data_IF_849538469973
#
_entry.id   IF_849538469973
#
_cell.length_a   1.000
_cell.length_b   1.000
_cell.length_c   1.000
_cell.angle_alpha   90.00
_cell.angle_beta   90.00
_cell.angle_gamma   90.00
#
_symmetry.space_group_name_H-M   'P 1'
#
loop_
_entity.id
_entity.type
_entity.pdbx_description
1 polymer ?
#
# COMPACT_ATOMS: atom_id res chain seq x y z
N UNK A 1 -1.53 -24.38 10.28
CA UNK A 1 -0.93 -23.28 10.21
C UNK A 1 -1.09 -21.65 9.54
N UNK A 2 -1.05 -20.72 10.14
CA UNK A 2 -1.58 -19.76 9.62
C UNK A 2 -0.46 -18.54 9.50
N UNK A 3 0.17 -18.15 8.22
CA UNK A 3 1.36 -17.53 7.53
C UNK A 3 1.26 -16.23 6.80
N UNK A 4 1.49 -15.52 6.81
CA UNK A 4 1.70 -14.31 5.96
C UNK A 4 2.88 -14.21 5.10
N UNK A 5 2.57 -13.34 4.02
CA UNK A 5 4.04 -12.99 3.36
C UNK A 5 4.99 -12.82 3.99
N UNK A 6 4.91 -11.62 5.02
CA UNK A 6 6.07 -11.02 5.79
C UNK A 6 6.57 -12.18 6.81
N UNK A 7 5.67 -13.09 7.61
CA UNK A 7 6.29 -14.37 7.91
C UNK A 7 7.23 -15.78 7.18
N UNK A 8 6.82 -15.83 6.14
CA UNK A 8 7.13 -16.55 5.38
C UNK A 8 8.35 -15.98 4.80
N UNK A 9 8.55 -14.67 4.62
CA UNK A 9 9.75 -13.80 3.26
C UNK A 9 10.85 -14.16 5.11
N UNK A 10 10.91 -13.55 6.63
CA UNK A 10 11.35 -13.64 7.22
C UNK A 10 11.90 -14.74 7.77
N UNK A 11 10.84 -16.33 7.54
CA UNK A 11 11.88 -17.65 7.77
C UNK A 11 12.54 -18.08 6.78
N UNK A 12 12.68 -17.23 5.56
CA UNK A 12 13.10 -17.67 4.15
C UNK A 12 15.04 -17.17 4.15
N UNK A 13 14.62 -15.38 5.39
CA UNK A 13 15.92 -14.97 5.32
C UNK A 13 16.44 -15.19 6.31
N UNK A 14 16.15 -15.77 7.65
CA UNK A 14 16.75 -16.73 8.44
C UNK A 14 15.71 -17.21 9.23
N UNK A 15 15.80 -18.34 9.75
CA UNK A 15 14.89 -18.89 10.32
C UNK A 15 14.79 -18.73 12.14
N UNK A 16 16.16 -18.50 12.57
CA UNK A 16 15.99 -17.90 13.56
C UNK A 16 15.25 -16.89 14.50
N UNK A 17 15.29 -15.53 12.86
CA UNK A 17 14.74 -14.72 13.39
C UNK A 17 13.02 -15.02 13.09
N UNK A 18 13.00 -15.73 12.36
CA UNK A 18 11.64 -16.09 12.32
C UNK A 18 11.00 -16.58 14.02
N UNK A 19 11.77 -17.08 14.58
CA UNK A 19 11.42 -17.91 15.74
C UNK A 19 11.53 -16.88 16.71
N UNK A 20 12.78 -15.79 16.86
CA UNK A 20 12.51 -14.97 17.89
C UNK A 20 10.76 -13.86 17.94
N UNK A 21 10.69 -13.48 16.05
CA UNK A 21 10.29 -12.85 15.73
C UNK A 21 8.35 -13.19 16.36
N UNK A 22 8.20 -14.63 15.78
CA UNK A 22 6.91 -14.84 15.63
C UNK A 22 6.42 -15.66 16.15
N UNK A 23 7.23 -16.82 17.23
CA UNK A 23 7.20 -17.43 18.08
C UNK A 23 7.78 -17.24 19.53
N UNK A 24 8.55 -16.65 19.60
CA UNK A 24 8.89 -16.12 21.21
C UNK A 24 8.88 -14.87 21.51
N UNK A 25 7.85 -14.11 20.32
CA UNK A 25 7.39 -12.71 20.32
C UNK A 25 8.26 -11.68 20.80
N UNK A 26 9.76 -11.70 20.38
CA UNK A 26 10.66 -10.85 20.99
C UNK A 26 10.13 -9.26 20.58
N UNK A 27 10.55 -8.49 21.25
CA UNK A 27 10.35 -7.03 20.86
C UNK A 27 11.23 -6.45 19.78
N UNK A 28 10.30 -5.86 18.84
CA UNK A 28 11.54 -4.92 17.69
C UNK A 28 11.61 -3.33 18.15
N UNK A 29 12.98 -2.90 17.68
CA UNK A 29 12.64 -1.64 17.63
C UNK A 29 11.82 -0.94 16.47
N UNK A 30 10.94 0.30 16.64
CA UNK A 30 10.61 0.72 15.62
C UNK A 30 11.56 1.41 14.27
N UNK A 31 10.88 1.58 13.37
CA UNK A 31 11.38 1.36 12.31
C UNK A 31 10.52 2.67 11.93
N UNK A 32 11.64 3.61 11.50
CA UNK A 32 10.80 5.08 10.95
C UNK A 32 10.00 4.73 9.17
N UNK A 33 10.71 3.14 8.41
CA UNK A 33 10.60 2.89 7.63
C UNK A 33 8.91 2.29 7.06
N UNK A 34 9.06 1.36 8.42
CA UNK A 34 8.03 0.50 8.39
C UNK A 34 6.53 1.83 9.34
N UNK A 35 6.76 2.92 9.53
CA UNK A 35 5.75 4.34 10.17
C UNK A 35 5.80 4.79 9.23
N UNK A 36 6.45 5.11 7.89
CA UNK A 36 6.82 5.75 6.71
C UNK A 36 5.28 5.05 5.77
N UNK A 37 6.06 3.83 5.33
CA UNK A 37 5.35 2.95 4.85
C UNK A 37 3.90 3.09 5.15
N UNK A 38 3.45 2.50 6.23
CA UNK A 38 2.04 2.74 6.82
C UNK A 38 1.40 3.89 6.71
N UNK A 39 2.23 4.56 6.95
CA UNK A 39 1.12 6.32 6.80
C UNK A 39 0.52 6.80 4.88
N UNK A 40 2.08 6.66 4.43
CA UNK A 40 1.57 6.13 2.91
C UNK A 40 0.15 5.41 2.49
N UNK A 41 0.11 4.15 3.18
CA UNK A 41 -0.73 3.29 2.36
C UNK A 41 -1.92 4.08 3.42
N UNK A 42 -2.20 4.07 4.30
CA UNK A 42 -3.12 4.77 4.73
C UNK A 42 -3.88 5.78 4.08
N UNK A 43 -3.06 7.00 4.12
CA UNK A 43 -2.78 7.94 2.87
C UNK A 43 -3.86 7.57 1.12
N UNK A 44 -3.42 6.80 0.92
CA UNK A 44 -3.37 5.96 -0.30
C UNK A 44 -5.03 5.29 -0.39
N UNK A 45 -5.50 4.75 0.75
CA UNK A 45 -6.55 4.04 1.53
C UNK A 45 -7.83 5.01 1.46
N UNK A 46 -7.55 6.26 1.96
CA UNK A 46 -8.27 7.12 1.61
C UNK A 46 -8.59 7.47 0.58
N UNK A 47 -7.87 7.82 -0.33
CA UNK A 47 -7.51 8.16 -1.69
C UNK A 47 -8.68 7.43 -2.52
N UNK A 48 -8.75 5.70 -2.18
CA UNK A 48 -9.52 5.13 -2.78
C UNK A 48 -10.97 4.70 -2.53
N UNK A 49 -11.59 4.85 -1.04
CA UNK A 49 -12.07 4.54 -0.34
C UNK A 49 -13.19 5.56 -0.50
N UNK A 50 -13.72 5.97 -1.61
CA UNK A 50 -14.77 6.79 -1.86
C UNK A 50 -15.64 5.49 -2.82
N UNK A 51 -16.73 5.97 -2.56
CA UNK A 51 -17.80 5.19 -3.09
C UNK A 51 -18.41 6.34 -5.04
N UNK A 52 -18.04 7.07 -4.89
CA UNK A 52 -18.31 7.62 -5.74
C UNK A 52 -16.87 8.01 -7.06
N UNK A 53 -17.29 7.93 -8.35
CA UNK A 53 -16.16 7.90 -9.24
C UNK A 53 -15.30 9.75 -9.39
N UNK A 54 -15.16 9.93 -8.41
CA UNK A 54 -14.34 11.31 -7.93
C UNK A 54 -13.55 11.05 -6.77
N UNK A 55 -11.97 11.45 -7.11
CA UNK A 55 -10.98 11.36 -5.83
C UNK A 55 -11.46 12.63 -5.05
N UNK A 56 -10.98 12.44 -3.70
CA UNK A 56 -10.53 13.53 -2.81
C UNK A 56 -9.91 14.48 -3.84
N UNK A 57 -9.90 15.99 -3.10
CA UNK A 57 -8.61 17.00 -3.77
C UNK A 57 -7.37 16.56 -2.93
N UNK A 58 -6.60 17.18 -3.51
CA UNK A 58 -4.85 17.12 -3.24
C UNK A 58 -4.73 17.51 -2.08
N UNK A 59 -5.42 18.66 -1.28
CA UNK A 59 -5.44 18.90 0.05
C UNK A 59 -6.24 18.30 1.09
N UNK A 60 -7.21 17.71 0.85
CA UNK A 60 -7.60 16.60 1.92
C UNK A 60 -6.92 15.18 1.62
N UNK A 61 -6.32 14.91 0.85
CA UNK A 61 -4.89 13.93 0.46
C UNK A 61 -3.82 14.28 1.53
N UNK A 62 -3.46 15.41 1.36
CA UNK A 62 -2.67 15.74 2.25
C UNK A 62 -2.48 16.23 3.78
N UNK A 63 -4.24 16.74 3.80
CA UNK A 63 -4.18 16.33 5.71
C UNK A 63 -4.40 14.85 5.32
N UNK A 64 -5.18 14.28 4.88
CA UNK A 64 -5.11 12.99 5.58
C UNK A 64 -3.58 12.34 5.81
N UNK A 65 -3.22 12.59 5.53
CA UNK A 65 -1.18 12.13 5.24
C UNK A 65 -1.09 12.80 7.19
N UNK A 66 -1.30 13.92 7.45
CA UNK A 66 -1.29 14.64 8.47
C UNK A 66 -1.71 13.72 9.68
N UNK A 67 -3.26 13.33 9.75
CA UNK A 67 -3.94 12.80 10.34
C UNK A 67 -3.76 11.29 10.66
N UNK A 68 -3.27 10.40 9.30
CA UNK A 68 -2.48 8.87 9.72
C UNK A 68 -1.07 9.01 9.88
N UNK A 69 -0.60 10.04 10.03
CA UNK A 69 1.05 10.03 10.72
C UNK A 69 1.39 9.19 11.46
N UNK A 70 2.21 7.92 11.02
CA UNK A 70 3.16 7.09 12.38
C UNK A 70 4.55 8.09 12.91
N UNK A 71 4.53 8.31 14.02
CA UNK A 71 6.03 9.07 14.76
C UNK A 71 6.49 8.14 15.02
N UNK A 72 6.48 6.79 15.26
CA UNK A 72 7.71 5.88 15.50
C UNK A 72 8.66 5.65 15.06
N UNK A 73 9.62 5.27 15.44
CA UNK A 73 11.17 4.77 14.89
C UNK A 73 12.04 6.01 14.19
N UNK A 74 11.54 7.74 14.34
CA UNK A 74 12.24 8.32 13.82
C UNK A 74 13.30 9.24 14.93
N UNK A 75 14.24 9.37 14.36
CA UNK A 75 15.31 10.18 15.50
C UNK A 75 15.40 11.34 15.25
N UNK A 76 14.59 12.07 16.19
CA UNK A 76 14.23 13.39 16.33
C UNK A 76 13.22 13.55 15.31
N UNK A 77 12.64 15.21 15.60
CA UNK A 77 11.74 15.74 14.69
C UNK A 77 12.60 16.01 13.52
N UNK A 78 13.62 16.46 13.44
CA UNK A 78 14.34 16.85 11.65
C UNK A 78 14.15 15.40 10.80
N UNK A 79 14.51 14.40 11.01
CA UNK A 79 14.59 13.21 10.79
C UNK A 79 12.82 13.04 9.92
N UNK A 80 12.12 13.38 10.99
CA UNK A 80 10.15 13.10 11.00
C UNK A 80 10.19 13.79 9.71
N UNK A 81 10.32 15.08 10.08
CA UNK A 81 9.81 16.24 9.09
C UNK A 81 10.50 16.24 7.53
N UNK A 82 11.61 15.66 7.20
CA UNK A 82 12.11 15.30 6.00
C UNK A 82 11.20 14.36 5.42
N UNK A 83 10.90 13.29 6.11
CA UNK A 83 9.75 12.22 5.75
C UNK A 83 8.27 12.62 5.69
N UNK A 84 8.19 13.63 6.47
CA UNK A 84 6.92 14.31 5.97
C UNK A 84 6.86 15.00 4.90
N UNK A 85 7.72 15.68 4.41
CA UNK A 85 7.90 16.45 3.50
C UNK A 85 8.23 15.55 1.69
N UNK A 86 9.07 14.26 2.20
CA UNK A 86 9.07 13.39 1.26
C UNK A 86 7.67 12.76 1.08
N UNK A 87 6.59 12.47 2.20
CA UNK A 87 5.23 12.08 1.84
C UNK A 87 4.57 12.78 0.93
N UNK A 88 4.52 14.13 1.40
CA UNK A 88 3.73 15.37 0.55
C UNK A 88 3.94 15.14 -1.01
N UNK A 89 5.13 15.29 -0.97
CA UNK A 89 6.14 14.93 -2.24
C UNK A 89 5.43 13.87 -3.35
N UNK A 90 5.53 12.49 -2.57
CA UNK A 90 4.98 11.65 -2.85
C UNK A 90 3.38 11.76 -3.86
N UNK A 91 2.94 11.81 -2.33
CA UNK A 91 1.24 12.03 -2.57
C UNK A 91 0.62 12.99 -3.84
N UNK A 92 1.56 14.19 -3.76
CA UNK A 92 1.34 15.02 -5.05
C UNK A 92 1.66 14.26 -6.39
N UNK A 93 2.68 13.95 -6.46
CA UNK A 93 2.95 13.34 -7.68
C UNK A 93 2.14 12.03 -8.34
N UNK A 94 1.83 11.09 -7.05
CA UNK A 94 0.65 10.01 -7.04
C UNK A 94 -0.85 10.70 -7.57
N UNK A 95 -1.42 12.28 -6.60
CA UNK A 95 -2.16 12.68 -7.32
C UNK A 95 -2.56 12.70 -8.87
N UNK A 96 -1.25 13.39 -8.88
CA UNK A 96 -1.09 14.52 -10.45
C UNK A 96 -1.14 13.19 -11.08
N UNK A 97 -1.19 11.77 -11.64
CA UNK A 97 -1.10 11.32 -12.10
C UNK A 97 -2.45 9.67 -12.01
N UNK A 98 -2.81 9.75 -11.29
CA UNK A 98 -3.58 9.28 -11.03
C UNK A 98 -5.22 9.43 -10.78
N UNK A 99 -5.36 10.88 -10.30
CA UNK A 99 -6.68 11.57 -10.19
C UNK A 99 -7.22 11.90 -11.48
N UNK A 100 -6.53 12.19 -12.84
CA UNK A 100 -7.03 12.41 -13.83
C UNK A 100 -7.87 11.68 -14.30
N UNK A 101 -7.78 10.17 -13.98
CA UNK A 101 -7.86 8.35 -14.30
C UNK A 101 -8.61 7.72 -13.51
N UNK A 102 -9.14 8.67 -12.66
CA UNK A 102 -9.57 7.91 -11.32
C UNK A 102 -10.83 7.08 -11.33
N UNK A 103 -10.45 6.03 -11.09
CA UNK A 103 -11.69 4.89 -10.90
C UNK A 103 -11.48 4.08 -9.47
N UNK A 104 -13.11 3.74 -9.33
CA UNK A 104 -13.52 3.29 -7.88
C UNK A 104 -12.61 1.90 -8.14
N UNK A 105 -11.77 1.00 -7.02
CA UNK A 105 -10.92 -0.47 -7.11
C UNK A 105 -12.80 -0.87 -6.93
N UNK A 106 -12.29 -2.40 -6.84
CA UNK A 106 -12.94 -3.23 -6.43
C UNK A 106 -12.83 -3.69 -5.14
N UNK A 107 -12.06 -3.24 -4.68
CA UNK A 107 -11.60 -2.99 -3.51
C UNK A 107 -10.16 -2.42 -2.82
N UNK A 108 -9.75 -2.10 -2.00
CA UNK A 108 -8.63 -1.18 -1.35
C UNK A 108 -8.60 -1.74 0.19
N UNK A 109 -7.42 -2.42 0.71
CA UNK A 109 -6.69 -2.61 1.55
C UNK A 109 -7.65 -4.20 2.44
N UNK A 110 -7.67 -4.70 1.28
CA UNK A 110 -8.40 -5.91 1.29
C UNK A 110 -8.30 -7.17 2.10
N UNK A 111 -8.32 -7.08 3.40
CA UNK A 111 -7.99 -8.84 3.87
C UNK A 111 -8.63 -9.99 3.29
N UNK A 112 -7.44 -10.94 3.31
CA UNK A 112 -7.85 -11.93 3.14
C UNK A 112 -7.23 -13.38 4.13
N UNK A 113 -8.49 -14.64 4.12
CA UNK A 113 -7.30 -15.69 4.96
C UNK A 113 -7.94 -16.77 3.72
N UNK A 114 -6.97 -17.42 2.88
CA UNK A 114 -7.40 -18.92 2.27
C UNK A 114 -6.78 -19.72 2.83
N UNK A 115 -7.24 -20.67 2.56
CA UNK A 115 -6.70 -21.98 3.13
C UNK A 115 -6.06 -22.76 1.88
N UNK A 116 -4.69 -23.29 2.02
CA UNK A 116 -4.01 -24.00 0.96
C UNK A 116 -3.74 -25.38 1.65
N UNK A 117 -4.36 -26.61 1.70
CA UNK A 117 -3.65 -28.25 2.45
C UNK A 117 -3.33 -27.69 3.38
N UNK A 118 -4.06 -27.05 4.46
CA UNK A 118 -4.36 -27.11 5.79
C UNK A 118 -3.00 -25.44 5.96
N UNK A 119 -2.89 -24.86 4.95
CA UNK A 119 -1.45 -23.89 5.71
C UNK A 119 -3.07 -22.53 5.58
N UNK A 120 -3.19 -21.88 6.27
CA UNK A 120 -4.13 -20.56 5.72
C UNK A 120 -2.80 -19.64 5.84
N UNK A 121 -3.06 -19.13 4.66
CA UNK A 121 -1.85 -18.21 3.89
C UNK A 121 -3.51 -16.53 4.31
N UNK A 122 -2.70 -15.81 4.93
CA UNK A 122 -3.36 -14.46 5.21
C UNK A 122 -2.61 -13.43 5.44
N UNK A 123 -3.18 -12.35 4.99
CA UNK A 123 -2.94 -10.65 4.45
C UNK A 123 -3.55 -9.76 4.00
N UNK A 124 -3.04 -8.24 3.66
CA UNK A 124 -4.20 -7.69 3.10
C UNK A 124 -3.40 -7.05 1.70
N UNK A 125 -4.08 -7.00 0.54
CA UNK A 125 -4.10 -6.51 -0.57
C UNK A 125 -4.42 -4.93 -1.19
N UNK A 126 -3.38 -4.45 -1.14
CA UNK A 126 -3.55 -2.88 -1.06
C UNK A 126 -5.06 -2.37 -1.56
N UNK A 127 -4.76 -2.80 -3.32
CA UNK A 127 -5.96 -2.17 -3.96
C UNK A 127 -6.13 -3.33 -5.34
N UNK A 128 -7.62 -3.55 -5.27
CA UNK A 128 -7.55 -4.40 -6.53
C UNK A 128 -8.53 -3.30 -7.20
N UNK A 129 -7.96 -3.74 -8.84
CA UNK A 129 -9.22 -2.70 -9.58
C UNK A 129 -9.50 -3.61 -10.88
N UNK A 130 -11.02 -3.25 -11.40
CA UNK A 130 -11.52 -3.44 -12.58
C UNK A 130 -10.48 -3.71 -14.04
N UNK A 131 -10.12 -4.25 -14.56
CA UNK A 131 -9.79 -4.15 -16.00
C UNK A 131 -10.51 -3.54 -17.10
N UNK A 132 -10.38 -3.16 -18.17
CA UNK A 132 -11.19 -3.12 -19.50
C UNK A 132 -11.38 -4.40 -19.73
N UNK A 133 -12.60 -4.71 -19.97
CA UNK A 133 -13.28 -6.12 -20.10
C UNK A 133 -12.91 -7.11 -19.44
N UNK A 134 -13.23 -6.89 -18.00
CA UNK A 134 -13.48 -7.40 -16.63
C UNK A 134 -13.11 -8.09 -16.19
N UNK A 135 -11.65 -8.12 -15.80
CA UNK A 135 -10.47 -8.70 -15.49
C UNK A 135 -10.23 -7.85 -14.53
N UNK A 136 -9.00 -8.57 -13.37
CA UNK A 136 -8.86 -8.11 -12.11
C UNK A 136 -7.29 -7.51 -12.29
N UNK A 137 -6.90 -6.45 -11.69
CA UNK A 137 -5.27 -6.00 -11.45
C UNK A 137 -5.36 -5.82 -10.32
N UNK A 138 -4.06 -6.69 -9.20
CA UNK A 138 -4.02 -6.26 -8.09
C UNK A 138 -2.91 -5.16 -7.96
N UNK A 139 -2.85 -4.74 -7.18
CA UNK A 139 -1.77 -3.49 -6.98
C UNK A 139 -1.73 -3.56 -5.36
N UNK A 140 0.17 -3.57 -5.38
CA UNK A 140 1.00 -3.68 -4.00
C UNK A 140 1.80 -2.10 -4.23
N UNK A 141 1.63 -1.40 -3.22
CA UNK A 141 2.06 -0.18 -3.31
C UNK A 141 3.63 -0.47 -2.38
N UNK A 142 4.59 0.43 -2.65
CA UNK A 142 5.96 0.06 -2.46
C UNK A 142 6.83 1.56 -2.52
N UNK A 143 7.16 2.46 -0.56
CA UNK A 143 7.56 3.18 -0.81
C UNK A 143 9.43 3.05 -0.83
N UNK A 144 9.58 2.69 -1.55
CA UNK A 144 11.03 1.87 -1.80
C UNK A 144 11.92 2.60 -2.85
N UNK A 145 13.07 3.64 -2.54
CA UNK A 145 13.24 4.64 -3.33
C UNK A 145 14.35 4.09 -4.76
N UNK A 146 14.52 2.43 -4.87
CA UNK A 146 15.38 1.68 -5.64
C UNK A 146 14.38 0.49 -6.20
N UNK A 147 14.11 0.24 -7.23
CA UNK A 147 13.71 -0.40 -8.02
C UNK A 147 14.63 -1.74 -7.81
N UNK A 148 14.00 -2.86 -7.58
CA UNK A 148 15.13 -4.26 -7.02
C UNK A 148 14.95 -4.99 -8.40
N UNK A 149 15.85 -5.69 -8.81
CA UNK A 149 16.17 -6.80 -10.10
C UNK A 149 15.16 -7.06 -10.50
N UNK A 150 14.73 -7.36 -12.04
CA UNK A 150 13.69 -8.19 -12.75
C UNK A 150 13.62 -9.20 -11.79
N UNK A 151 14.86 -10.00 -12.06
CA UNK A 151 15.03 -11.51 -11.50
C UNK A 151 14.28 -11.81 -10.06
N UNK A 152 14.14 -10.34 -9.28
CA UNK A 152 13.89 -10.81 -7.97
C UNK A 152 11.94 -10.86 -7.89
N UNK A 153 11.49 -9.59 -8.89
CA UNK A 153 10.14 -9.26 -9.34
C UNK A 153 9.40 -10.54 -9.45
N UNK A 154 10.16 -11.67 -10.43
CA UNK A 154 9.82 -13.31 -10.49
C UNK A 154 9.82 -13.93 -9.69
N UNK A 155 10.52 -13.94 -8.73
CA UNK A 155 10.19 -14.60 -7.38
C UNK A 155 9.92 -14.79 -6.25
N UNK A 156 10.00 -13.15 -6.36
CA UNK A 156 9.26 -12.89 -4.74
C UNK A 156 7.33 -13.57 -4.80
N UNK A 157 7.71 -14.00 -3.69
CA UNK A 157 6.06 -14.62 -3.22
C UNK A 157 4.85 -13.73 -3.15
N UNK A 158 5.16 -12.71 -2.21
CA UNK A 158 4.16 -11.92 -2.34
C UNK A 158 2.97 -11.73 -3.58
N UNK A 159 3.36 -11.56 -4.83
CA UNK A 159 2.37 -11.26 -5.74
C UNK A 159 1.66 -13.11 -6.34
N UNK A 160 1.93 -13.92 -6.31
CA UNK A 160 1.76 -15.09 -6.20
C UNK A 160 0.64 -15.54 -5.03
N UNK A 161 0.64 -14.88 -4.07
CA UNK A 161 0.21 -15.16 -2.70
C UNK A 161 -1.34 -14.13 -3.02
N UNK A 162 -1.32 -13.00 -3.69
CA UNK A 162 -2.08 -12.08 -3.62
C UNK A 162 -3.14 -12.62 -4.89
N UNK A 163 -2.60 -13.22 -5.97
CA UNK A 163 -3.10 -13.87 -6.78
C UNK A 163 -3.69 -15.08 -6.47
N UNK A 164 -3.88 -16.25 -5.41
CA UNK A 164 -4.51 -16.83 -5.06
C UNK A 164 -5.45 -16.44 -4.01
N UNK A 165 -5.20 -15.43 -3.58
CA UNK A 165 -6.18 -14.93 -3.02
C UNK A 165 -7.14 -13.97 -3.35
N UNK A 166 -6.78 -13.42 -4.38
CA UNK A 166 -8.07 -12.49 -5.56
C UNK A 166 -9.00 -13.57 -6.39
N UNK A 167 -7.97 -14.89 -6.71
CA UNK A 167 -8.90 -15.77 -7.60
C UNK A 167 -9.61 -16.73 -6.88
N UNK A 168 -9.38 -16.54 -5.66
CA UNK A 168 -10.54 -17.74 -4.36
C UNK A 168 -11.55 -16.53 -3.38
N UNK A 169 -11.24 -15.70 -3.44
CA UNK A 169 -12.25 -14.36 -3.01
C UNK A 169 -13.15 -13.66 -4.43
N UNK A 170 -12.52 -14.22 -5.35
CA UNK A 170 -13.69 -13.29 -6.71
C UNK A 170 -13.98 -14.08 -7.80
N UNK A 171 -13.38 -15.42 -7.42
CA UNK A 171 -13.69 -16.55 -8.67
C UNK A 171 -13.10 -16.10 -9.96
N UNK A 172 -12.52 -15.19 -10.04
CA UNK A 172 -11.76 -14.68 -11.03
C UNK A 172 -10.26 -14.59 -11.13
N UNK A 173 -8.90 -15.13 -11.78
CA UNK A 173 -7.76 -15.19 -11.49
C UNK A 173 -7.14 -14.06 -12.30
N UNK A 174 -6.68 -12.90 -11.38
CA UNK A 174 -6.21 -11.79 -12.26
C UNK A 174 -4.98 -11.61 -13.02
N UNK A 175 -5.95 -10.61 -13.76
CA UNK A 175 -4.99 -10.79 -15.34
C UNK A 175 -3.42 -10.14 -15.24
N UNK A 176 -3.76 -9.26 -13.99
CA UNK A 176 -2.37 -8.38 -13.80
C UNK A 176 -2.07 -8.14 -12.37
N UNK A 177 -0.94 -8.46 -12.04
CA UNK A 177 -0.63 -8.40 -10.55
C UNK A 177 0.79 -6.87 -10.65
N UNK A 178 0.66 -6.00 -10.06
CA UNK A 178 1.80 -4.29 -10.29
C UNK A 178 2.06 -4.22 -8.65
N UNK A 179 3.27 -4.70 -9.00
CA UNK A 179 4.09 -3.39 -7.83
C UNK A 179 4.27 -2.04 -8.40
N UNK A 180 3.58 -1.22 -7.37
CA UNK A 180 4.09 0.18 -7.62
C UNK A 180 4.51 1.15 -6.93
N UNK A 181 6.08 1.29 -7.32
CA UNK A 181 6.98 1.96 -6.66
C UNK A 181 6.33 3.47 -6.52
N UNK A 182 6.34 3.97 -5.62
CA UNK A 182 5.92 5.32 -5.45
C UNK A 182 6.99 6.46 -5.50
N UNK A 183 8.19 6.25 -4.98
CA UNK A 183 9.34 7.48 -4.68
C UNK A 183 9.76 7.25 -6.41
N UNK A 184 9.62 6.60 -7.06
CA UNK A 184 10.44 6.43 -8.89
C UNK A 184 9.06 6.16 -9.60
N UNK A 185 8.22 6.39 -8.91
CA UNK A 185 6.87 6.86 -9.64
C UNK A 185 6.66 5.51 -10.93
N UNK A 186 6.80 4.22 -10.36
CA UNK A 186 7.17 3.33 -11.70
C UNK A 186 6.25 2.05 -11.26
N UNK A 187 5.77 2.06 -12.51
CA UNK A 187 4.83 0.13 -12.47
C UNK A 187 5.94 -0.97 -12.50
N UNK A 188 5.80 -2.32 -12.08
CA UNK A 188 6.34 -3.38 -12.58
C UNK A 188 4.80 -4.53 -12.38
N UNK A 189 4.80 -4.53 -13.99
CA UNK A 189 3.68 -5.44 -13.84
C UNK A 189 3.96 -6.82 -13.90
N UNK A 190 3.37 -8.02 -13.79
CA UNK A 190 3.37 -9.02 -14.46
C UNK A 190 2.17 -9.69 -14.57
N UNK A 191 2.03 -10.57 -15.45
CA UNK A 191 0.98 -12.03 -15.27
C UNK A 191 1.57 -12.76 -14.79
N UNK A 192 0.95 -13.70 -13.79
CA UNK A 192 1.44 -14.98 -12.89
C UNK A 192 0.70 -15.95 -13.68
N UNK A 193 1.65 -17.48 -14.20
CA UNK A 193 1.39 -18.42 -14.47
C UNK A 193 0.89 -19.65 -13.35
N UNK A 194 0.16 -20.63 -13.87
CA UNK A 194 0.22 -21.73 -13.33
C UNK A 194 1.23 -22.60 -13.09
N UNK A 195 2.60 -22.32 -13.64
CA UNK A 195 4.06 -22.64 -13.25
C UNK A 195 3.98 -21.97 -11.65
N UNK A 196 4.29 -20.23 -11.84
CA UNK A 196 4.36 -19.67 -10.71
C UNK A 196 3.73 -19.81 -10.12
N UNK A 197 2.58 -20.34 -10.04
CA UNK A 197 1.31 -20.32 -8.62
C UNK A 197 2.22 -21.61 -8.02
N UNK A 198 2.43 -23.11 -8.91
CA UNK A 198 2.85 -23.96 -8.51
C UNK A 198 4.02 -23.91 -7.91
N UNK A 199 5.17 -23.34 -8.14
CA UNK A 199 6.45 -22.76 -7.60
C UNK A 199 6.14 -22.38 -6.59
N UNK A 200 5.40 -21.33 -5.88
CA UNK A 200 4.94 -20.64 -4.88
C UNK A 200 4.62 -21.25 -3.74
N UNK A 201 3.47 -22.16 -4.32
CA UNK A 201 2.76 -23.08 -3.21
C UNK A 201 4.43 -23.86 -2.69
N UNK A 202 4.66 -24.42 -3.84
CA UNK A 202 6.12 -25.46 -3.49
C UNK A 202 6.63 -24.82 -1.99
N UNK A 203 6.93 -23.29 -2.41
CA UNK A 203 8.35 -22.54 -1.27
C UNK A 203 7.08 -22.56 0.14
N UNK A 204 5.87 -22.24 -0.51
CA UNK A 204 5.47 -22.09 0.83
C UNK A 204 5.10 -23.88 2.03
N UNK A 205 4.82 -24.08 1.28
CA UNK A 205 4.97 -25.88 1.88
C UNK A 205 6.61 -26.13 2.33
N UNK A 206 7.26 -26.05 2.20
CA UNK A 206 8.98 -25.88 2.66
C UNK A 206 8.68 -24.71 3.85
N UNK A 207 8.24 -23.82 3.57
CA UNK A 207 8.26 -23.16 4.80
C UNK A 207 7.79 -23.65 5.80
N UNK A 208 6.66 -23.83 5.38
CA UNK A 208 5.77 -24.54 6.90
C UNK A 208 5.92 -25.88 7.41
N UNK A 209 6.56 -26.52 6.23
CA UNK A 209 7.65 -28.32 6.87
C UNK A 209 8.70 -27.85 7.86
N UNK A 210 9.01 -26.93 7.54
CA UNK A 210 10.85 -26.35 8.58
C UNK A 210 10.19 -25.43 9.64
N UNK A 211 9.23 -24.93 9.65
CA UNK A 211 8.26 -24.32 10.95
C UNK A 211 7.59 -25.32 11.88
N UNK A 212 7.01 -26.73 11.15
CA UNK A 212 6.38 -27.43 12.05
C UNK A 212 7.34 -28.30 12.28
N UNK A 213 9.01 -28.33 11.86
CA UNK A 213 9.63 -29.53 11.95
C UNK A 213 10.81 -28.61 13.71
N UNK A 214 10.03 -27.52 13.66
CA UNK A 214 11.16 -26.90 14.46
C UNK A 214 12.21 -26.34 14.20
N UNK A 215 12.54 -26.41 12.97
CA UNK A 215 14.10 -25.70 12.23
C UNK A 215 14.27 -24.61 12.54
N UNK A 216 14.73 -24.11 13.67
CA UNK A 216 15.40 -22.91 13.87
C UNK A 216 16.46 -21.96 13.81
N UNK A 217 17.49 -23.06 12.54
CA UNK A 217 18.81 -22.63 12.69
C UNK A 217 19.31 -21.39 12.12
N UNK A 218 20.07 -20.64 12.98
CA UNK A 218 20.67 -19.44 12.11
C UNK A 218 21.31 -19.39 11.27
N UNK A 219 20.73 -18.35 10.24
CA UNK A 219 21.13 -18.43 8.68
C UNK A 219 21.76 -17.54 8.55
N UNK A 220 23.17 -17.18 8.44
CA UNK A 220 24.25 -15.98 8.24
C UNK A 220 23.67 -15.60 6.64
N UNK A 221 23.41 -14.41 6.71
CA UNK A 221 23.05 -13.53 4.62
C UNK A 221 23.60 -12.14 5.31
N UNK A 222 23.77 -11.17 4.55
CA UNK A 222 23.92 -9.95 4.14
C UNK A 222 23.18 -8.68 4.96
N UNK A 223 22.21 -9.32 5.65
CA UNK A 223 21.14 -8.70 6.21
C UNK A 223 21.32 -8.70 7.65
N UNK A 224 22.48 -9.55 8.58
CA UNK A 224 22.31 -9.45 9.77
C UNK A 224 22.98 -8.04 10.60
N UNK A 225 23.22 -7.21 9.61
CA UNK A 225 23.48 -5.82 10.45
C UNK A 225 22.16 -5.24 10.36
N UNK A 226 21.19 -5.45 9.68
CA UNK A 226 20.24 -5.13 10.27
C UNK A 226 18.87 -5.67 10.78
N UNK A 227 19.37 -6.77 11.61
CA UNK A 227 18.32 -7.65 12.36
C UNK A 227 18.42 -7.32 13.27
N UNK A 228 17.26 -6.95 14.25
CA UNK A 228 16.59 -6.79 15.65
C UNK A 228 17.21 -7.44 16.78
N UNK A 229 17.29 -8.76 16.08
CA UNK A 229 17.73 -9.89 17.26
C UNK A 229 19.23 -9.98 17.47
N UNK A 230 20.19 -9.41 16.68
CA UNK A 230 21.96 -9.61 16.72
C UNK A 230 22.38 -9.76 17.29
N UNK A 231 21.88 -9.22 18.60
CA UNK A 231 22.58 -9.27 20.17
C UNK A 231 22.73 -10.69 20.66
N UNK A 232 21.42 -11.16 20.13
CA UNK A 232 20.77 -12.60 21.22
C UNK A 232 21.00 -13.31 20.38
N UNK A 233 21.81 -13.62 18.84
CA UNK A 233 22.55 -14.44 17.63
C UNK A 233 22.99 -15.14 18.12
N UNK A 234 23.24 -16.73 18.20
CA UNK A 234 24.04 -17.34 17.93
C UNK A 234 25.53 -16.86 17.01
N UNK A 235 25.31 -16.81 16.34
CA UNK A 235 26.50 -16.41 15.20
C UNK A 235 27.37 -14.76 15.70
N UNK A 236 26.52 -13.94 16.00
CA UNK A 236 26.82 -12.78 16.08
C UNK A 236 26.91 -12.09 17.67
N UNK A 237 26.31 -12.80 18.29
CA UNK A 237 26.62 -12.12 20.01
C UNK A 237 27.69 -12.17 20.31
N UNK A 238 28.77 -12.50 19.87
CA UNK A 238 30.06 -12.57 20.56
C UNK A 238 30.99 -12.01 19.16
N UNK A 239 30.27 -11.63 18.02
CA UNK A 239 31.45 -10.68 17.36
C UNK A 239 31.42 -9.19 17.14
N UNK A 240 32.19 -8.62 17.31
CA UNK A 240 32.17 -7.37 17.89
C UNK A 240 32.20 -6.37 16.78
N UNK A 241 32.81 -6.66 15.35
CA UNK A 241 32.64 -6.33 13.84
C UNK A 241 31.42 -5.81 13.50
N UNK A 242 30.39 -7.26 13.63
CA UNK A 242 29.20 -7.10 13.04
C UNK A 242 28.40 -6.86 14.00
N UNK A 243 29.00 -6.73 15.53
CA UNK A 243 27.95 -5.66 16.27
C UNK A 243 28.29 -4.38 16.19
N UNK A 244 29.02 -4.35 15.85
CA UNK A 244 29.40 -2.56 15.38
C UNK A 244 28.97 -2.00 14.60
N UNK A 245 28.54 -2.83 13.48
CA UNK A 245 28.02 -2.69 12.19
C UNK A 245 26.63 -2.47 12.28
N UNK A 246 26.21 -3.25 13.43
CA UNK A 246 24.30 -3.28 13.67
C UNK A 246 24.11 -1.87 14.31
N UNK A 247 25.14 -1.74 14.97
CA UNK A 247 25.26 -0.62 16.04
C UNK A 247 24.91 0.93 15.39
N UNK A 248 25.96 0.76 13.92
CA UNK A 248 25.81 2.43 13.33
C UNK A 248 24.29 1.87 12.06
N UNK A 249 23.87 0.61 11.92
CA UNK A 249 22.23 0.81 11.69
C UNK A 249 20.97 0.88 12.85
N UNK A 250 21.44 1.51 14.26
CA UNK A 250 20.86 1.40 15.09
C UNK A 250 20.02 0.10 15.76
N UNK A 251 20.76 -0.92 15.56
CA UNK A 251 20.26 -2.40 15.84
C UNK A 251 20.64 -2.96 17.07
N UNK A 252 21.84 -2.57 17.57
CA UNK A 252 22.28 -2.78 19.37
C UNK A 252 22.39 -1.42 19.93
N UNK A 253 21.98 -1.77 21.17
CA UNK A 253 21.44 -0.66 22.33
C UNK A 253 22.56 -0.13 23.08
N UNK A 254 23.48 -0.89 23.24
CA UNK A 254 24.73 0.06 23.62
C UNK A 254 26.48 -0.32 23.36
N UNK A 255 26.90 -0.19 22.36
CA UNK A 255 28.30 -0.37 22.00
C UNK A 255 28.82 0.85 22.65
N UNK A 256 29.56 0.72 23.98
CA UNK A 256 30.46 1.85 24.24
C UNK A 256 31.67 2.12 23.40
N UNK A 257 31.63 3.16 22.74
CA UNK A 257 33.42 3.11 22.03
C UNK A 257 34.48 3.26 22.49
N UNK A 258 34.69 1.74 21.97
CA UNK A 258 35.67 1.25 22.38
C UNK A 258 37.10 1.38 20.91
N UNK A 259 37.86 2.22 21.19
CA UNK A 259 38.81 2.54 20.19
C UNK A 259 39.03 2.62 18.56
N UNK A 260 38.81 3.82 18.19
CA UNK A 260 39.55 3.70 17.06
C UNK A 260 40.71 2.98 16.28
N UNK A 261 40.42 2.18 15.62
CA UNK A 261 41.03 1.79 14.70
C UNK A 261 41.77 2.79 13.28
N UNK A 262 42.70 3.35 13.62
CA UNK A 262 43.48 3.91 12.46
C UNK A 262 42.92 3.39 11.14
N UNK A 263 42.49 3.61 10.28
CA UNK A 263 42.68 3.26 8.67
C UNK A 263 43.40 4.22 7.77
N UNK A 264 44.78 3.88 8.29
CA UNK A 264 45.79 5.34 6.83
C UNK A 264 45.89 3.82 6.51
N UNK A 265 46.05 3.86 5.06
CA UNK A 265 45.94 3.17 3.49
C UNK A 265 45.74 3.11 2.85
N UNK A 266 45.11 3.97 1.94
CA UNK A 266 44.59 3.63 0.25
C UNK A 266 44.75 5.12 -0.37
N UNK A 267 45.83 5.03 -0.48
CA UNK A 267 46.03 6.09 -1.67
C UNK A 267 46.85 5.75 -3.24
N UNK A 268 45.83 6.51 -3.81
CA UNK A 268 46.57 6.36 -5.85
C UNK A 268 46.06 4.89 -6.08
N UNK A 269 45.14 5.46 -7.18
CA UNK A 269 45.90 5.37 -8.78
C UNK A 269 44.78 6.36 -9.38
N UNK A 270 44.99 7.10 -9.85
CA UNK A 270 44.59 7.99 -10.50
C UNK A 270 45.26 7.04 -12.21
N UNK A 271 44.58 6.96 -13.41
CA UNK A 271 44.75 6.91 -14.71
C UNK A 271 44.03 7.90 -15.70
N UNK A 272 44.57 8.33 -16.19
CA UNK A 272 44.22 9.48 -17.67
C UNK A 272 44.56 8.72 -18.90
N UNK A 273 43.04 8.67 -19.40
CA UNK A 273 42.82 8.29 -21.01
C UNK A 273 42.21 9.87 -21.38
N UNK A 274 43.00 10.14 -22.24
CA UNK A 274 42.54 11.42 -23.31
C UNK A 274 41.88 11.20 -24.18
N UNK A 275 40.82 12.00 -24.85
CA UNK A 275 40.28 12.05 -25.75
C UNK A 275 40.51 12.11 -26.74
N UNK A 276 40.14 11.63 -28.29
CA UNK A 276 40.39 11.55 -29.43
C UNK A 276 39.37 12.11 -29.86
N UNK A 277 39.51 13.80 -30.61
CA UNK A 277 38.49 14.24 -31.14
C UNK A 277 38.25 13.89 -32.43
N UNK A 278 37.22 13.37 -32.81
CA UNK A 278 36.88 13.50 -34.61
C UNK A 278 35.42 14.47 -34.41
N UNK A 279 35.77 15.13 -35.21
CA UNK A 279 34.87 15.95 -36.32
C UNK A 279 34.62 15.39 -37.38
N UNK A 280 32.82 14.79 -37.06
CA UNK A 280 32.83 15.01 -38.62
C UNK A 280 31.46 15.85 -38.96
N UNK A 281 31.61 16.22 -40.31
CA UNK A 281 31.14 18.06 -40.28
C UNK A 281 29.31 17.15 -41.29
N UNK A 282 28.72 17.41 -40.37
CA UNK A 282 26.82 16.92 -41.03
C UNK A 282 26.59 17.76 -41.85
N UNK A 283 26.35 17.75 -42.91
CA UNK A 283 25.56 18.53 -43.99
C UNK A 283 24.31 19.48 -43.78
N UNK A 284 24.74 20.84 -44.42
CA UNK A 284 23.64 21.69 -43.78
C UNK A 284 22.32 21.13 -44.15
N UNK A 285 22.12 20.88 -45.45
CA UNK A 285 20.72 20.35 -45.81
C UNK A 285 20.13 19.28 -44.81
N UNK A 286 20.75 18.69 -43.77
CA UNK A 286 19.97 17.39 -43.21
C UNK A 286 19.76 17.86 -41.87
N UNK A 287 20.52 18.87 -41.37
CA UNK A 287 19.94 19.91 -40.31
C UNK A 287 18.60 20.46 -40.10
N UNK A 288 18.32 21.40 -41.46
CA UNK A 288 17.09 22.12 -41.88
C UNK A 288 16.36 21.07 -41.98
N UNK A 289 16.42 19.74 -42.18
CA UNK A 289 14.74 18.83 -42.40
C UNK A 289 14.72 18.35 -40.62
N UNK A 290 15.60 18.51 -40.25
CA UNK A 290 15.63 17.48 -38.97
C UNK A 290 14.84 19.03 -37.63
N UNK A 291 15.30 20.41 -37.83
CA UNK A 291 14.43 21.08 -37.47
C UNK A 291 13.30 21.44 -38.25
N UNK A 292 13.01 21.32 -39.29
CA UNK A 292 11.53 21.19 -39.78
C UNK A 292 10.51 20.04 -39.11
N UNK A 293 10.99 18.80 -39.05
CA UNK A 293 10.71 17.84 -38.23
C UNK A 293 9.96 18.53 -36.88
N UNK A 294 11.36 18.79 -36.22
CA UNK A 294 11.12 19.35 -34.89
C UNK A 294 9.57 20.43 -34.59
N UNK A 295 9.88 21.17 -35.63
CA UNK A 295 9.01 22.03 -35.80
C UNK A 295 7.65 21.88 -35.91
N UNK A 296 7.57 21.01 -36.74
CA UNK A 296 6.31 20.05 -37.42
C UNK A 296 5.55 19.34 -35.64
N UNK A 297 6.69 18.78 -35.15
CA UNK A 297 6.75 17.94 -33.96
C UNK A 297 6.14 18.71 -32.79
N UNK A 298 6.60 20.34 -32.39
CA UNK A 298 6.16 20.99 -31.76
C UNK A 298 4.85 21.63 -31.86
N UNK A 299 4.54 22.25 -33.03
CA UNK A 299 3.22 22.44 -33.04
C UNK A 299 2.00 21.41 -33.39
N UNK A 300 2.16 20.19 -33.12
CA UNK A 300 1.28 18.92 -32.84
C UNK A 300 1.30 18.64 -31.54
N UNK A 301 2.60 18.82 -30.88
CA UNK A 301 2.48 19.21 -29.10
C UNK A 301 1.57 20.29 -28.34
N UNK A 302 2.68 21.23 -29.24
CA UNK A 302 1.19 22.59 -28.49
C UNK A 302 -0.58 22.20 -28.89
N UNK A 303 -0.79 21.94 -30.03
CA UNK A 303 -2.29 21.41 -30.23
C UNK A 303 -2.28 20.47 -29.43
N UNK A 304 -1.80 19.86 -28.87
CA UNK A 304 -2.28 18.44 -28.01
C UNK A 304 -2.59 18.93 -26.46
N UNK A 305 -1.33 20.03 -26.24
CA UNK A 305 -1.61 20.45 -24.85
C UNK A 305 -3.22 21.07 -24.61
N UNK A 306 -3.30 22.20 -25.93
CA UNK A 306 -4.18 23.11 -25.68
C UNK A 306 -5.76 22.18 -25.75
N UNK A 307 -5.54 21.16 -26.97
CA UNK A 307 -6.53 20.15 -26.68
C UNK A 307 -6.81 19.84 -25.25
N UNK A 308 -5.66 19.20 -24.49
CA UNK A 308 -5.67 18.82 -23.42
C UNK A 308 -6.32 19.30 -22.21
N UNK A 309 -5.76 20.90 -22.53
CA UNK A 309 -6.27 21.38 -21.40
C UNK A 309 -7.74 22.17 -21.24
N UNK A 310 -8.23 22.07 -22.61
CA UNK A 310 -9.81 22.19 -22.91
C UNK A 310 -10.51 21.02 -22.18
N UNK A 311 -9.89 19.75 -22.61
CA UNK A 311 -10.45 18.81 -21.71
C UNK A 311 -10.71 18.98 -20.17
N UNK A 312 -9.82 19.03 -19.54
CA UNK A 312 -9.06 19.18 -18.45
C UNK A 312 -10.52 20.35 -17.68
N UNK A 313 -10.71 21.78 -18.41
CA UNK A 313 -11.21 22.51 -18.02
C UNK A 313 -13.25 22.43 -18.03
N UNK A 314 -13.36 21.04 -19.26
CA UNK A 314 -14.89 20.72 -19.26
C UNK A 314 -14.95 19.49 -18.31
N UNK A 315 -13.99 19.26 -17.85
CA UNK A 315 -14.01 17.83 -16.84
C UNK A 315 -14.44 18.60 -15.58
N UNK A 316 -13.56 19.49 -15.26
CA UNK A 316 -13.60 20.56 -13.90
C UNK A 316 -15.08 20.92 -14.11
N UNK A 317 -15.66 21.91 -14.60
CA UNK A 317 -16.85 22.72 -15.26
C UNK A 317 -17.82 21.74 -15.12
N UNK A 318 -18.06 20.39 -15.57
CA UNK A 318 -18.84 18.89 -15.22
C UNK A 318 -19.30 18.77 -14.13
N UNK A 319 -17.88 18.77 -13.56
CA UNK A 319 -17.49 18.17 -12.19
C UNK A 319 -18.63 19.42 -10.95
N UNK A 320 -18.28 20.17 -11.00
CA UNK A 320 -19.02 21.66 -10.60
C UNK A 320 -20.83 21.12 -10.74
N UNK A 321 -21.09 21.02 -11.85
CA UNK A 321 -22.39 21.16 -12.62
C UNK A 321 -23.16 20.04 -11.51
N UNK A 322 -22.24 18.46 -11.92
CA UNK A 322 -22.70 17.74 -11.31
C UNK A 322 -22.61 17.58 -9.50
N UNK A 323 -22.15 18.39 -8.85
CA UNK A 323 -22.44 19.25 -7.52
C UNK A 323 -23.32 19.42 -7.23
N UNK A 324 -24.12 20.56 -7.97
CA UNK A 324 -25.44 21.38 -7.34
C UNK A 324 -26.44 20.34 -8.17
N UNK A 325 -26.14 19.68 -8.90
CA UNK A 325 -27.17 18.84 -9.55
C UNK A 325 -27.37 17.26 -8.22
N UNK A 326 -26.68 17.42 -7.54
CA UNK A 326 -26.57 16.51 -6.34
C UNK A 326 -27.48 16.79 -5.53
N UNK A 327 -26.99 18.51 -4.78
CA UNK A 327 -27.43 19.12 -4.20
C UNK A 327 -28.87 19.22 -4.07
N UNK A 328 -29.48 19.68 -5.64
CA UNK A 328 -30.47 19.84 -5.54
C UNK A 328 -31.35 18.30 -5.84
N UNK A 329 -30.80 17.47 -6.38
CA UNK A 329 -31.56 16.00 -6.04
C UNK A 329 -31.69 15.76 -4.46
N UNK A 330 -30.64 15.56 -3.81
CA UNK A 330 -30.90 15.32 -2.07
C UNK A 330 -31.53 16.07 -1.43
N UNK A 331 -31.65 17.41 -1.47
CA UNK A 331 -32.85 18.41 -1.11
C UNK A 331 -34.47 17.86 -1.43
N UNK A 332 -34.14 17.22 -2.81
CA UNK A 332 -35.41 17.22 -3.19
C UNK A 332 -36.07 15.61 -2.78
N UNK A 333 -34.95 14.77 -3.00
CA UNK A 333 -35.00 13.26 -2.18
C UNK A 333 -35.37 13.53 -0.46
N UNK A 334 -35.01 14.48 0.01
CA UNK A 334 -35.20 14.89 1.35
C UNK A 334 -36.34 15.25 1.91
N UNK A 335 -37.27 16.70 1.18
CA UNK A 335 -37.95 17.31 1.03
C UNK A 335 -39.50 16.54 1.19
N UNK A 336 -38.80 14.94 0.57
CA UNK A 336 -39.73 14.17 0.18
C UNK A 336 -40.02 13.01 0.11
N UNK A 337 -38.97 12.97 1.55
CA UNK A 337 -38.57 11.45 1.41
C UNK A 337 -38.75 10.46 0.85
N UNK A 338 -38.08 10.64 0.19
CA UNK A 338 -37.41 9.68 -1.05
C UNK A 338 -36.25 8.84 -0.91
N UNK A 339 -36.56 7.87 -1.48
CA UNK A 339 -35.44 6.84 -0.88
C UNK A 339 -34.55 6.58 -2.27
N UNK A 340 -35.24 7.19 -3.48
CA UNK A 340 -34.92 6.76 -5.13
C UNK A 340 -35.35 7.34 -5.95
N UNK A 341 -35.12 8.37 -7.01
CA UNK A 341 -35.69 8.83 -8.09
C UNK A 341 -35.66 8.68 -9.61
N UNK A 342 -36.29 8.84 -10.36
CA UNK A 342 -36.12 8.41 -11.44
C UNK A 342 -35.99 9.46 -12.72
N UNK A 343 -35.26 9.55 -13.52
CA UNK A 343 -35.25 10.35 -14.75
C UNK A 343 -35.49 9.52 -15.90
N UNK A 344 -35.73 10.06 -17.34
CA UNK A 344 -35.72 9.25 -18.74
C UNK A 344 -34.67 8.53 -18.68
N UNK A 345 -33.65 8.55 -18.39
CA UNK A 345 -32.26 7.89 -18.51
C UNK A 345 -32.03 7.03 -17.28
N UNK A 346 -32.46 6.99 -16.56
CA UNK A 346 -32.43 5.91 -15.07
C UNK A 346 -32.64 6.42 -14.02
N UNK A 347 -32.15 5.58 -12.80
CA UNK A 347 -32.47 5.97 -11.76
C UNK A 347 -31.69 6.13 -10.57
N UNK A 348 -31.85 7.16 -9.73
CA UNK A 348 -30.91 7.18 -8.56
C UNK A 348 -31.23 6.76 -7.61
N UNK A 349 -30.73 6.17 -6.41
CA UNK A 349 -31.20 5.63 -5.50
C UNK A 349 -30.29 6.37 -4.28
N UNK A 350 -30.53 7.39 -3.39
CA UNK A 350 -30.36 7.77 -1.96
C UNK A 350 -29.74 6.85 -0.93
N UNK A 351 -28.80 6.64 -0.61
CA UNK A 351 -28.28 5.91 0.67
C UNK A 351 -28.16 6.83 1.97
N UNK A 352 -28.16 6.49 2.73
CA UNK A 352 -27.64 7.15 4.03
C UNK A 352 -26.48 6.18 4.20
N UNK A 353 -24.98 7.29 4.48
CA UNK A 353 -24.36 7.19 5.03
C UNK A 353 -24.11 7.18 6.65
N UNK A 354 -23.92 6.54 7.68
CA UNK A 354 -23.35 6.92 8.74
C UNK A 354 -22.19 6.60 9.61
N UNK A 355 -21.54 7.26 9.80
CA UNK A 355 -19.75 7.50 10.07
C UNK A 355 -20.91 7.44 11.87
N UNK A 356 -19.93 6.07 12.01
CA UNK A 356 -20.06 5.90 13.37
C UNK A 356 -19.17 5.36 14.20
N UNK A 357 -18.66 5.83 15.22
CA UNK A 357 -17.61 5.71 16.10
C UNK A 357 -18.02 4.86 17.44
N UNK A 358 -17.17 4.50 18.27
CA UNK A 358 -17.37 4.02 19.73
C UNK A 358 -16.77 4.60 20.85
N UNK A 359 -17.89 4.81 21.71
CA UNK A 359 -17.27 5.24 22.79
C UNK A 359 -16.70 4.86 23.67
N UNK A 360 -14.99 5.03 23.84
CA UNK A 360 -14.31 4.27 24.46
C UNK A 360 -14.30 3.91 25.57
N UNK A 361 -15.06 5.03 26.59
CA UNK A 361 -15.30 4.44 27.96
C UNK A 361 -16.30 3.96 27.57
N UNK A 362 -17.09 3.38 27.19
CA UNK A 362 -18.56 2.76 27.70
C UNK A 362 -18.05 1.34 26.90
N UNK A 363 -16.66 0.97 25.82
CA UNK A 363 -16.58 -0.15 25.62
C UNK A 363 -15.63 -0.35 26.39
N UNK A 364 -14.92 0.34 27.26
CA UNK A 364 -13.86 -0.15 28.35
C UNK A 364 -14.88 -0.53 29.39
N UNK A 365 -15.44 -0.38 29.62
CA UNK A 365 -16.82 -0.69 30.89
C UNK A 365 -17.31 -2.15 30.58
N UNK A 366 -17.54 -2.32 29.21
CA UNK A 366 -18.25 -3.26 28.92
C UNK A 366 -17.12 -4.59 28.59
N UNK A 367 -15.82 -4.12 28.27
CA UNK A 367 -14.65 -5.04 28.08
C UNK A 367 -13.93 -5.52 28.70
N UNK A 368 -13.64 -4.24 29.82
CA UNK A 368 -12.47 -4.63 31.12
C UNK A 368 -12.90 -6.13 31.60
N UNK A 369 -14.21 -5.72 32.30
CA UNK A 369 -14.45 -7.12 33.15
C UNK A 369 -14.73 -8.34 32.64
N UNK A 370 -14.34 -8.41 31.04
CA UNK A 370 -14.50 -9.76 30.37
C UNK A 370 -13.02 -10.06 29.99
N UNK A 371 -11.85 -9.38 30.58
CA UNK A 371 -10.64 -9.41 29.90
C UNK A 371 -10.18 -9.43 28.37
N UNK A 372 -11.15 -8.69 27.99
CA UNK A 372 -11.38 -8.16 26.04
C UNK A 372 -10.63 -7.88 26.22
N UNK A 373 -10.61 -5.97 27.34
CA UNK A 373 -9.79 -4.60 26.65
C UNK A 373 -8.59 -4.75 26.37
N UNK A 374 -7.69 -5.69 26.44
CA UNK A 374 -6.52 -5.62 26.42
C UNK A 374 -6.28 -5.95 24.93
N UNK A 375 -7.14 -6.82 24.88
CA UNK A 375 -7.42 -7.68 23.54
C UNK A 375 -7.75 -6.08 22.00
N UNK A 376 -8.40 -5.46 22.37
CA UNK A 376 -9.09 -4.05 22.27
C UNK A 376 -7.75 -2.68 22.06
N UNK A 377 -7.08 -2.76 22.85
CA UNK A 377 -6.07 -1.63 22.67
C UNK A 377 -5.51 -1.24 21.82
N UNK A 378 -5.27 -2.03 20.76
CA UNK A 378 -4.50 -1.76 19.32
C UNK A 378 -5.65 -1.26 17.99
N UNK A 379 -7.00 -0.72 18.77
CA UNK A 379 -7.85 -0.66 17.98
C UNK A 379 -7.74 0.91 16.91
N UNK A 380 -7.35 -0.10 15.93
CA UNK A 380 -7.98 0.72 15.00
C UNK A 380 -9.51 -0.48 14.92
N UNK A 381 -10.63 0.26 14.34
CA UNK A 381 -12.15 -0.29 14.35
C UNK A 381 -12.49 -1.89 14.05
N UNK A 382 -11.37 -2.73 13.02
CA UNK A 382 -11.22 -3.59 12.19
C UNK A 382 -11.48 -4.67 13.29
N UNK A 383 -10.71 -4.51 14.59
CA UNK A 383 -10.35 -5.60 15.22
C UNK A 383 -11.56 -6.12 16.16
N UNK A 384 -12.71 -4.51 16.53
CA UNK A 384 -13.59 -4.57 17.24
C UNK A 384 -14.36 -5.34 16.04
N UNK A 385 -14.21 -5.31 14.73
CA UNK A 385 -15.03 -6.09 13.66
C UNK A 385 -14.47 -7.33 13.72
N UNK A 386 -13.58 -7.79 14.03
CA UNK A 386 -13.14 -9.16 13.85
C UNK A 386 -13.88 -9.84 15.19
N UNK A 387 -13.86 -9.00 16.08
CA UNK A 387 -14.30 -9.83 17.36
C UNK A 387 -15.57 -10.29 17.42
N UNK A 388 -16.41 -9.55 16.91
CA UNK A 388 -17.86 -9.47 16.57
C UNK A 388 -17.97 -10.32 15.20
N UNK A 389 -17.38 -10.37 14.47
CA UNK A 389 -17.55 -11.43 12.91
C UNK A 389 -16.69 -13.28 13.57
N UNK A 390 -16.06 -12.98 14.24
CA UNK A 390 -15.48 -14.26 14.84
C UNK A 390 -16.01 -15.71 15.53
N UNK A 391 -16.79 -15.08 16.41
CA UNK A 391 -18.18 -15.91 16.99
C UNK A 391 -19.32 -15.68 17.22
N UNK A 392 -19.90 -17.29 16.32
CA UNK A 392 -21.15 -17.43 15.98
C UNK A 392 -22.16 -17.65 17.47
N UNK A 393 -21.67 -17.14 18.67
CA UNK A 393 -22.31 -17.35 20.17
C UNK A 393 -22.69 -16.76 20.46
N UNK A 394 -22.06 -15.30 20.04
CA UNK A 394 -22.36 -13.97 21.00
C UNK A 394 -22.95 -12.77 20.82
N UNK A 395 -24.17 -13.25 19.63
CA UNK A 395 -25.19 -12.01 20.56
C UNK A 395 -25.54 -11.13 20.94
N UNK A 396 -24.94 -11.37 22.27
CA UNK A 396 -25.63 -10.20 23.51
C UNK A 396 -24.25 -9.72 23.65
N UNK A 397 -23.17 -10.45 23.59
CA UNK A 397 -22.00 -9.16 23.56
C UNK A 397 -21.78 -8.24 22.16
N UNK A 398 -22.13 -8.21 20.98
CA UNK A 398 -22.80 -8.05 19.99
C UNK A 398 -23.77 -6.34 20.30
N UNK A 399 -24.82 -7.08 20.79
CA UNK A 399 -26.04 -6.28 21.22
C UNK A 399 -25.01 -4.97 22.48
N UNK A 400 -24.70 -5.64 23.37
CA UNK A 400 -23.78 -4.38 24.27
C UNK A 400 -22.83 -3.71 23.59
N UNK A 401 -21.82 -4.17 22.68
CA UNK A 401 -21.35 -3.39 22.04
C UNK A 401 -21.58 -2.46 21.52
N UNK A 402 -22.98 -2.50 20.65
CA UNK A 402 -23.70 -1.84 19.93
C UNK A 402 -24.24 -0.87 20.47
N UNK A 403 -24.25 -0.60 22.11
CA UNK A 403 -24.59 -0.03 22.85
C UNK A 403 -23.71 1.64 22.60
N UNK A 404 -22.72 1.06 22.67
CA UNK A 404 -21.15 1.57 23.09
C UNK A 404 -21.14 2.92 21.59
N UNK A 405 -21.73 2.38 20.94
CA UNK A 405 -21.86 3.14 18.99
C UNK A 405 -22.66 4.52 19.19
N UNK A 406 -21.98 5.89 18.58
CA UNK A 406 -22.13 6.71 18.87
C UNK A 406 -22.30 7.04 16.91
N UNK A 407 -23.34 7.70 16.54
CA UNK A 407 -23.66 8.27 15.09
C UNK A 407 -23.17 9.86 15.17
N UNK A 408 -21.88 9.71 14.26
CA UNK A 408 -21.15 11.29 14.34
C UNK A 408 -21.72 11.73 13.38
N UNK A 409 -21.85 11.36 12.26
CA UNK A 409 -22.28 12.39 11.02
C UNK A 409 -23.15 11.15 9.98
N UNK A 410 -24.65 11.66 9.30
CA UNK A 410 -25.17 11.23 8.83
C UNK A 410 -24.88 11.66 7.47
N UNK A 411 -23.94 11.27 6.37
CA UNK A 411 -24.28 11.58 5.17
C UNK A 411 -25.11 10.74 4.12
N UNK A 412 -25.15 11.38 2.84
CA UNK A 412 -26.05 10.38 2.08
C UNK A 412 -25.47 11.00 0.56
N UNK A 413 -25.37 9.66 0.19
CA UNK A 413 -25.16 9.46 -1.40
C UNK A 413 -25.69 8.89 -2.42
N UNK A 414 -25.68 9.18 -3.55
CA UNK A 414 -26.39 9.03 -5.04
C UNK A 414 -25.93 8.05 -5.58
N UNK A 415 -26.57 6.96 -6.09
CA UNK A 415 -26.41 5.49 -6.45
C UNK A 415 -26.85 5.59 -7.78
N UNK A 416 -26.28 5.37 -8.86
CA UNK A 416 -27.14 4.52 -10.16
C UNK A 416 -27.66 3.35 -9.70
N UNK A 417 -29.06 3.01 -9.93
CA UNK A 417 -29.65 2.09 -9.88
C UNK A 417 -29.77 0.91 -11.13
N UNK A 418 -30.25 1.61 -12.11
CA UNK A 418 -30.29 0.66 -13.07
C UNK A 418 -29.34 1.56 -14.51
N UNK A 419 -28.65 1.12 -15.24
CA UNK A 419 -27.54 1.15 -15.71
C UNK A 419 -28.03 2.33 -17.23
N UNK A 420 -27.11 3.17 -18.08
CA UNK A 420 -27.70 3.50 -18.70
C UNK A 420 -27.15 2.44 -20.22
N UNK A 421 -28.80 2.93 -20.90
CA UNK A 421 -29.02 1.67 -21.89
C UNK A 421 -28.08 1.91 -23.22
N UNK A 422 -26.96 1.58 -23.30
CA UNK A 422 -25.92 2.20 -24.46
C UNK A 422 -26.25 1.98 -25.71
N UNK A 423 -27.27 1.71 -26.08
CA UNK A 423 -28.40 0.68 -27.37
C UNK A 423 -29.11 2.64 -27.94
N UNK A 424 -28.84 3.08 -27.82
CA UNK A 424 -29.03 4.27 -28.46
C UNK A 424 -27.65 5.41 -29.10
N UNK A 425 -26.99 5.39 -29.62
CA UNK A 425 -26.19 5.91 -30.49
C UNK A 425 -26.78 5.52 -32.27
#
# INVERSE_FOLDING_TARGET
>A
MRLSYSAISTYQKCPLSYKFLYVDKLPTKPSHYLSFGSSIHAALEFFYRVEVPEPCDLEELLQELDNVWLRDGYEGEALEQEYKEKGRAILTQFYRENAPSFGVPVAVEKRFAIDMDGITLSGIIDRIDRLEGGGLEIIDYKTNGKLPPKTKINTDLQLPIYHMAAEQLYGIAPQKVTLYFLVPNERVSARKTKTDIKRALAAIRKVAEGIGAQNFDPFKNPLCPWCDFIESCPLHMNDPVMLAKAAANGKVSNVVPGNKVNDADAKSQQNSGSAATATSTVSATKATEAIKELKQSASAIEKAVDEYLDLVNQISNARLRLAELQTIIHNYCESNSLTSISGTHGRLARRAHKTTHYNVEKLRDLLEPRGLWDKVLDVNGTFLKQLLDDDGSQSELRKLIDTAKEVEEISYALYIKDGIDERNK
#
